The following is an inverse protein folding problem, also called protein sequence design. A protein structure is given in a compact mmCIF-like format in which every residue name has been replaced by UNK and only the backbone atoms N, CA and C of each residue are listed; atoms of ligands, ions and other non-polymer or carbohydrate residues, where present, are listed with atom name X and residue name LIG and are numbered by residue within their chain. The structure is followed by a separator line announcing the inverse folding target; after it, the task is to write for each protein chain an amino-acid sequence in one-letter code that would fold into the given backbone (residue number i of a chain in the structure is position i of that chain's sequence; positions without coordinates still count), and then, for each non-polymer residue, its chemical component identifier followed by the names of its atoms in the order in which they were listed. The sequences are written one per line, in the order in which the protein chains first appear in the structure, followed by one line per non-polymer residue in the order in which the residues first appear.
data_IF_991919023544
#
_entry.id   IF_991919023544
#
_cell.length_a   1.000
_cell.length_b   1.000
_cell.length_c   1.000
_cell.angle_alpha   90.00
_cell.angle_beta   90.00
_cell.angle_gamma   90.00
#
_symmetry.space_group_name_H-M   'P 1'
#
loop_
_entity.id
_entity.type
_entity.pdbx_description
1 polymer ?
#
# COMPACT_ATOMS: atom_id res chain seq x y z
N UNK A 1 -5.98 10.40 16.31
CA UNK A 1 -6.75 11.84 15.89
C UNK A 1 -6.98 12.60 16.05
N UNK A 2 -6.67 13.63 15.80
CA UNK A 2 -6.93 15.18 16.05
C UNK A 2 -8.37 15.45 15.90
N UNK A 3 -9.29 16.27 15.77
CA UNK A 3 -10.83 16.83 15.68
C UNK A 3 -10.37 17.48 14.66
N UNK A 4 -9.61 18.07 13.84
CA UNK A 4 -9.53 18.97 13.05
C UNK A 4 -9.35 17.96 11.43
N UNK A 5 -8.00 16.42 12.04
CA UNK A 5 -7.92 15.80 11.21
C UNK A 5 -9.06 14.66 10.62
N UNK A 6 -9.81 14.55 12.20
CA UNK A 6 -11.08 13.83 11.22
C UNK A 6 -11.66 14.69 10.56
N UNK A 7 -12.04 15.77 11.08
CA UNK A 7 -13.33 16.47 9.76
C UNK A 7 -12.41 16.77 8.54
N UNK A 8 -11.30 16.61 8.67
CA UNK A 8 -10.81 16.25 6.74
C UNK A 8 -10.86 15.46 6.39
N UNK A 9 -11.08 14.08 7.19
CA UNK A 9 -11.50 12.79 6.53
C UNK A 9 -12.75 12.96 6.31
N UNK A 10 -13.46 13.11 7.37
CA UNK A 10 -14.93 13.04 7.18
C UNK A 10 -15.76 13.98 5.52
N UNK A 11 -14.59 14.99 5.31
CA UNK A 11 -15.17 15.90 4.46
C UNK A 11 -14.40 15.40 2.66
N UNK A 12 -12.85 14.45 3.15
CA UNK A 12 -12.32 14.13 1.80
C UNK A 12 -12.61 12.72 1.62
N UNK A 13 -12.56 11.63 2.43
CA UNK A 13 -12.74 10.80 2.08
C UNK A 13 -11.58 10.00 2.67
N UNK A 14 -10.52 10.47 3.12
CA UNK A 14 -8.77 10.00 3.44
C UNK A 14 -8.49 11.15 4.15
N UNK A 15 -6.96 10.57 4.83
CA UNK A 15 -6.56 11.98 5.07
C UNK A 15 -4.38 10.86 4.85
N UNK A 16 -3.42 12.19 5.06
CA UNK A 16 -2.99 11.91 4.75
C UNK A 16 -2.27 12.06 6.11
N UNK A 17 -1.20 10.74 6.84
CA UNK A 17 -0.33 10.59 7.76
C UNK A 17 1.15 10.49 7.03
N UNK A 18 1.40 11.90 6.98
CA UNK A 18 3.10 12.07 6.93
C UNK A 18 4.06 10.86 8.20
N UNK A 19 5.27 10.79 7.44
CA UNK A 19 6.42 10.22 7.91
C UNK A 19 6.18 8.70 9.43
N UNK A 20 5.07 8.02 9.00
CA UNK A 20 4.66 6.78 9.24
C UNK A 20 6.09 5.82 9.45
N UNK A 21 6.83 5.85 8.73
CA UNK A 21 7.80 5.02 8.41
C UNK A 21 9.07 5.78 8.37
N UNK A 22 10.35 5.18 9.01
CA UNK A 22 11.27 6.22 8.96
C UNK A 22 12.22 5.65 7.38
N UNK A 23 13.38 6.43 6.60
CA UNK A 23 14.14 6.33 5.89
C UNK A 23 14.34 4.72 5.61
N UNK A 24 14.59 4.59 6.68
CA UNK A 24 16.05 2.98 6.62
C UNK A 24 14.67 2.30 6.87
N UNK A 25 13.62 2.78 6.98
CA UNK A 25 12.39 1.51 7.03
C UNK A 25 11.97 1.47 5.90
N UNK A 26 11.67 2.40 4.93
CA UNK A 26 11.46 2.62 3.62
C UNK A 26 12.00 1.55 2.85
N UNK A 27 13.08 1.74 3.20
CA UNK A 27 14.63 1.37 2.43
C UNK A 27 14.24 -0.66 2.33
N UNK A 28 14.26 -0.61 3.73
CA UNK A 28 13.77 -2.35 3.84
C UNK A 28 13.01 -2.76 3.33
N UNK A 29 11.67 -1.99 3.44
CA UNK A 29 10.30 -2.66 2.97
C UNK A 29 10.82 -2.51 0.94
N UNK A 30 11.51 -1.71 0.54
CA UNK A 30 11.68 -1.34 -0.81
C UNK A 30 12.47 -3.03 -1.19
N UNK A 31 13.62 -3.00 -0.35
CA UNK A 31 14.49 -4.37 -0.67
C UNK A 31 13.92 -5.44 -0.48
N UNK A 32 12.91 -5.20 0.48
CA UNK A 32 12.19 -7.16 0.27
C UNK A 32 11.16 -6.75 -0.76
N UNK A 33 10.21 -5.77 -1.43
CA UNK A 33 9.55 -6.28 -2.47
C UNK A 33 10.65 -6.40 -3.37
N UNK A 34 11.76 -6.17 -3.80
CA UNK A 34 12.39 -6.14 -5.23
C UNK A 34 13.30 -7.59 -4.76
N UNK A 35 13.25 -7.86 -3.88
CA UNK A 35 13.49 -9.47 -3.14
C UNK A 35 12.72 -10.59 -3.73
N UNK A 36 11.45 -10.58 -3.83
CA UNK A 36 10.50 -10.72 -4.26
C UNK A 36 9.85 -10.41 -5.68
N UNK A 37 10.35 -10.10 -6.61
CA UNK A 37 9.44 -8.96 -7.81
C UNK A 37 9.28 -9.97 -8.77
N UNK A 38 10.01 -11.21 -8.90
CA UNK A 38 10.15 -12.68 -9.55
C UNK A 38 9.01 -13.26 -9.23
N UNK A 39 8.49 -13.22 -8.49
CA UNK A 39 6.77 -13.22 -7.67
C UNK A 39 5.40 -12.63 -8.36
N UNK A 40 6.08 -12.16 -8.95
CA UNK A 40 5.05 -10.84 -8.90
C UNK A 40 4.24 -11.33 -10.44
N UNK A 41 2.67 -11.79 -10.23
CA UNK A 41 1.58 -11.86 -11.28
C UNK A 41 0.97 -10.43 -12.49
N UNK A 42 1.22 -10.82 -12.95
CA UNK A 42 0.10 -9.92 -14.08
C UNK A 42 -1.07 -10.12 -13.81
N UNK A 43 -1.67 -9.31 -13.92
CA UNK A 43 -3.39 -9.26 -14.44
C UNK A 43 -3.59 -9.24 -15.49
N UNK A 44 -3.62 -10.36 -16.43
CA UNK A 44 -3.43 -10.44 -18.16
C UNK A 44 -4.96 -10.40 -18.32
N UNK A 45 -6.21 -10.79 -17.57
CA UNK A 45 -7.32 -10.29 -18.34
C UNK A 45 -7.47 -8.87 -18.56
N UNK A 46 -8.18 -8.98 -20.40
CA UNK A 46 -8.30 -7.27 -20.96
C UNK A 46 -9.12 -6.72 -20.33
N UNK A 47 -10.08 -6.75 -19.58
CA UNK A 47 -11.12 -6.21 -18.39
C UNK A 47 -10.34 -5.26 -17.01
N UNK A 48 -8.94 -5.67 -16.81
CA UNK A 48 -8.27 -5.29 -15.98
C UNK A 48 -7.29 -4.07 -16.27
N UNK A 49 -7.42 -3.83 -17.51
CA UNK A 49 -6.47 -2.69 -17.81
C UNK A 49 -7.37 -1.47 -18.04
N UNK A 50 -6.87 -0.43 -17.06
CA UNK A 50 -7.59 0.80 -17.69
C UNK A 50 -8.50 1.63 -18.87
N UNK A 51 -7.80 1.26 -19.63
CA UNK A 51 -8.01 1.58 -21.23
C UNK A 51 -8.66 0.78 -21.97
N UNK A 52 -9.22 1.06 -23.05
CA UNK A 52 -9.48 0.39 -24.25
C UNK A 52 -8.19 -0.04 -25.04
N UNK A 53 -8.47 -1.30 -25.87
CA UNK A 53 -7.27 -1.94 -26.44
C UNK A 53 -7.89 -0.60 -28.33
N UNK A 54 -6.31 -0.11 -28.67
CA UNK A 54 -6.41 0.82 -30.05
C UNK A 54 -6.68 2.33 -29.56
N UNK A 55 -6.69 2.83 -27.82
CA UNK A 55 -7.00 4.42 -27.74
C UNK A 55 -5.67 5.09 -27.53
N UNK A 56 -5.31 6.19 -27.75
CA UNK A 56 -4.43 6.68 -27.68
C UNK A 56 -3.67 6.58 -25.91
N UNK A 57 -4.52 6.35 -24.63
CA UNK A 57 -4.27 5.72 -23.60
C UNK A 57 -4.16 4.68 -23.26
N UNK A 58 -4.01 3.82 -24.00
CA UNK A 58 -3.57 1.84 -24.13
C UNK A 58 -2.31 1.91 -24.00
N UNK A 59 -1.49 1.48 -22.61
CA UNK A 59 0.12 1.49 -22.66
C UNK A 59 0.26 0.13 -23.49
N UNK A 60 1.54 0.32 -24.09
CA UNK A 60 1.97 -1.08 -24.70
C UNK A 60 3.22 -2.13 -23.43
N UNK A 61 3.22 -1.34 -22.38
CA UNK A 61 3.67 -2.24 -21.49
C UNK A 61 3.06 -3.45 -20.89
N UNK A 62 3.48 -4.09 -20.23
CA UNK A 62 3.12 -4.89 -19.08
C UNK A 62 1.98 -4.34 -18.39
N UNK A 63 1.15 -5.26 -18.09
CA UNK A 63 -0.34 -4.69 -17.16
C UNK A 63 0.12 -4.43 -15.74
N UNK A 64 -1.16 -4.27 -15.02
CA UNK A 64 -0.59 -4.16 -13.29
C UNK A 64 -0.35 -5.44 -13.07
N UNK A 65 1.10 -5.32 -12.10
CA UNK A 65 0.97 -7.00 -11.28
C UNK A 65 0.66 -6.31 -10.09
N UNK A 66 0.02 -8.08 -9.31
CA UNK A 66 0.28 -7.78 -7.85
C UNK A 66 1.47 -8.81 -7.66
N UNK A 67 1.59 -8.37 -6.05
CA UNK A 67 2.58 -8.95 -5.09
C UNK A 67 1.73 -9.51 -3.80
N UNK A 68 1.45 -10.77 -3.50
CA UNK A 68 0.64 -11.11 -1.82
C UNK A 68 1.87 -11.67 -1.49
N UNK A 69 1.21 -12.12 -0.12
CA UNK A 69 1.86 -12.62 0.62
C UNK A 69 2.43 -12.00 1.78
N UNK A 70 2.70 -10.35 1.84
CA UNK A 70 3.83 -9.31 2.57
C UNK A 70 3.97 -9.61 4.13
N UNK A 71 3.00 -10.44 4.28
CA UNK A 71 3.01 -10.35 5.94
C UNK A 71 3.08 -11.79 6.20
N UNK A 72 3.26 -13.14 5.41
CA UNK A 72 3.65 -14.40 5.47
C UNK A 72 5.30 -14.69 4.94
N UNK A 73 6.10 -13.10 4.57
CA UNK A 73 7.15 -13.54 4.45
C UNK A 73 8.41 -13.73 5.51
N UNK A 74 9.32 -14.12 5.27
CA UNK A 74 10.54 -14.12 6.33
C UNK A 74 10.37 -13.18 7.19
N UNK A 75 10.39 -13.50 8.29
CA UNK A 75 10.39 -12.10 9.23
C UNK A 75 11.14 -10.90 9.34
N UNK A 76 12.47 -10.98 8.66
CA UNK A 76 13.55 -9.67 8.43
C UNK A 76 12.57 -8.49 7.66
N UNK A 77 12.24 -9.56 6.42
CA UNK A 77 11.44 -8.92 5.35
C UNK A 77 9.80 -8.26 5.84
N UNK A 78 9.51 -9.30 6.45
CA UNK A 78 7.60 -8.94 7.16
C UNK A 78 7.69 -7.94 8.42
N UNK A 79 9.00 -7.81 8.81
CA UNK A 79 8.59 -6.88 9.62
C UNK A 79 8.23 -5.65 9.97
N UNK A 80 8.80 -4.55 8.83
CA UNK A 80 8.40 -3.15 8.35
C UNK A 80 7.18 -3.21 8.23
N UNK A 81 6.42 -4.51 7.30
CA UNK A 81 5.00 -4.02 6.92
C UNK A 81 4.08 -4.47 8.25
N UNK A 82 3.89 -5.76 9.05
CA UNK A 82 3.70 -5.74 10.18
C UNK A 82 3.61 -4.81 10.93
N UNK A 83 4.82 -4.22 11.24
CA UNK A 83 4.72 -2.91 12.48
C UNK A 83 3.36 -1.87 11.58
N UNK A 84 2.64 -1.49 10.44
CA UNK A 84 2.16 -0.53 10.45
C UNK A 84 0.81 -1.20 10.99
N UNK A 85 0.55 -2.46 10.90
CA UNK A 85 -0.45 -2.81 11.57
C UNK A 85 -0.91 -2.25 13.03
N UNK A 86 -0.03 -2.29 13.86
CA UNK A 86 -0.27 -1.85 14.92
C UNK A 86 0.83 -0.56 15.50
N UNK A 87 1.36 0.30 14.56
CA UNK A 87 2.01 1.23 14.46
C UNK A 87 1.33 2.45 15.75
N UNK A 88 2.53 2.81 16.29
CA UNK A 88 1.71 3.77 17.58
C UNK A 88 0.88 5.33 17.35
N UNK A 89 1.65 5.65 15.91
CA UNK A 89 0.83 6.52 15.17
C UNK A 89 -0.29 6.37 14.48
N UNK A 90 -0.34 5.54 13.88
CA UNK A 90 -1.59 4.40 13.37
C UNK A 90 -2.73 4.22 14.14
N UNK A 91 -2.69 3.58 14.99
CA UNK A 91 -3.28 3.28 15.74
C UNK A 91 -4.81 4.04 15.99
N UNK A 92 -4.48 5.38 16.69
CA UNK A 92 -5.28 6.43 16.61
C UNK A 92 -6.56 6.28 15.76
N UNK A 93 -6.05 6.47 14.48
CA UNK A 93 -6.52 6.32 13.62
C UNK A 93 -7.79 5.33 13.02
N UNK A 94 -7.09 4.20 13.56
CA UNK A 94 -7.66 3.03 13.31
C UNK A 94 -8.65 2.72 14.46
N UNK A 95 -8.49 3.22 15.97
CA UNK A 95 -9.98 3.03 16.50
C UNK A 95 -10.66 4.34 16.15
N UNK A 96 -10.38 5.24 15.81
CA UNK A 96 -11.15 6.63 15.26
C UNK A 96 -12.01 6.18 13.80
N UNK A 97 -11.51 5.49 13.32
CA UNK A 97 -12.44 5.18 11.81
C UNK A 97 -13.14 4.12 11.42
N UNK A 98 -12.20 2.92 12.25
CA UNK A 98 -12.56 1.40 12.18
C UNK A 98 -13.66 0.90 13.40
N UNK A 99 -13.57 2.02 14.76
CA UNK A 99 -13.78 1.30 15.51
C UNK A 99 -12.76 0.45 16.58
N UNK A 100 -13.26 0.52 17.84
CA UNK A 100 -12.54 -0.56 19.05
C UNK A 100 -12.65 -2.27 18.36
#
# INVERSE_FOLDING_TARGET
MAADEKYLFDLNGYIIVKNVLTPAEVESANKAIDEHADEMIERSPPELRNAKKGTKMYGAGPGRKDLGGLLEWPFHQSKVFKSILAHPKLLPYYHTLLGK
#
